data_IF_273463158584
#
_entry.id   IF_273463158584
#
_cell.length_a   1.000
_cell.length_b   1.000
_cell.length_c   1.000
_cell.angle_alpha   90.00
_cell.angle_beta   90.00
_cell.angle_gamma   90.00
#
_symmetry.space_group_name_H-M   'P 1'
#
loop_
_entity.id
_entity.type
_entity.pdbx_description
1 polymer ?
#
# COMPACT_ATOMS: atom_id res chain seq x y z
N UNK A 1 15.03 24.79 -20.58
CA UNK A 1 13.95 23.83 -20.26
C UNK A 1 12.71 24.18 -20.57
N UNK A 2 11.52 23.89 -21.47
CA UNK A 2 10.55 24.42 -22.05
C UNK A 2 9.05 23.48 -21.05
N UNK A 3 8.54 24.13 -20.14
CA UNK A 3 7.39 23.95 -19.41
C UNK A 3 6.47 23.78 -19.98
N UNK A 4 5.40 22.53 -20.55
CA UNK A 4 4.61 23.02 -21.17
C UNK A 4 3.61 23.73 -20.02
N UNK A 5 1.99 24.44 -21.05
CA UNK A 5 1.10 25.21 -19.95
C UNK A 5 0.09 24.71 -19.91
N UNK A 6 -0.13 24.71 -18.02
CA UNK A 6 -1.19 24.29 -17.64
C UNK A 6 -2.69 23.87 -18.33
N UNK A 7 -3.05 25.10 -19.44
CA UNK A 7 -3.83 24.97 -20.04
C UNK A 7 -3.64 23.58 -21.16
N UNK A 8 -2.72 22.82 -21.54
CA UNK A 8 -2.84 21.76 -22.32
C UNK A 8 -2.78 20.91 -21.90
N UNK A 9 -2.73 20.38 -20.28
CA UNK A 9 -3.27 19.42 -19.37
C UNK A 9 -4.95 19.31 -19.62
N UNK A 10 -5.54 20.10 -19.29
CA UNK A 10 -7.43 20.06 -19.59
C UNK A 10 -7.82 19.32 -20.88
N UNK A 11 -7.27 19.34 -22.20
CA UNK A 11 -7.52 19.10 -23.27
C UNK A 11 -7.28 17.26 -23.57
N UNK A 12 -6.45 16.83 -22.85
CA UNK A 12 -6.32 15.09 -23.29
C UNK A 12 -7.92 14.47 -22.91
N UNK A 13 -8.07 14.13 -24.14
CA UNK A 13 -9.60 13.34 -24.37
C UNK A 13 -9.20 11.88 -23.12
N UNK A 14 -10.47 11.84 -22.43
CA UNK A 14 -10.61 10.33 -21.55
C UNK A 14 -10.04 9.31 -22.10
N UNK A 15 -9.23 8.36 -21.56
CA UNK A 15 -8.87 7.23 -21.99
C UNK A 15 -10.23 6.28 -22.83
N UNK A 16 -10.01 5.90 -23.70
CA UNK A 16 -11.27 4.87 -24.47
C UNK A 16 -11.69 3.63 -23.34
N UNK A 17 -12.95 3.69 -23.29
CA UNK A 17 -13.68 2.43 -22.50
C UNK A 17 -12.95 1.32 -22.43
N UNK A 18 -12.67 0.50 -21.39
CA UNK A 18 -12.23 -0.88 -21.50
C UNK A 18 -13.32 -1.74 -21.60
N UNK A 19 -13.57 -2.75 -22.62
CA UNK A 19 -14.65 -3.34 -22.57
C UNK A 19 -14.27 -5.01 -22.70
N UNK A 20 -14.66 -5.92 -21.87
CA UNK A 20 -14.33 -6.82 -21.58
C UNK A 20 -15.49 -8.19 -22.21
N UNK A 21 -15.74 -9.19 -22.68
CA UNK A 21 -16.65 -9.78 -23.31
C UNK A 21 -18.18 -9.07 -23.74
N UNK A 22 -18.27 -7.59 -24.00
CA UNK A 22 -19.47 -6.96 -24.44
C UNK A 22 -19.95 -6.60 -22.97
N UNK A 23 -19.07 -6.24 -22.43
CA UNK A 23 -19.57 -5.24 -20.72
C UNK A 23 -18.33 -4.14 -20.67
N UNK A 24 -18.55 -3.23 -20.65
CA UNK A 24 -17.46 -1.58 -19.96
C UNK A 24 -17.40 -2.35 -18.55
N UNK A 25 -16.16 -2.12 -18.59
CA UNK A 25 -15.75 -2.11 -17.19
C UNK A 25 -15.38 -0.27 -16.77
N UNK A 26 -15.97 -0.36 -15.50
CA UNK A 26 -16.10 0.49 -14.39
C UNK A 26 -14.11 0.95 -14.45
N UNK A 27 -13.98 1.63 -14.71
CA UNK A 27 -12.19 2.68 -14.11
C UNK A 27 -12.24 3.06 -12.47
N UNK A 28 -11.36 2.60 -11.45
CA UNK A 28 -11.22 3.23 -10.77
C UNK A 28 -10.26 3.62 -10.05
N UNK A 29 -10.30 4.60 -9.13
CA UNK A 29 -8.98 4.76 -8.58
C UNK A 29 -7.95 4.11 -8.04
N UNK A 30 -8.47 3.28 -6.97
CA UNK A 30 -8.27 2.17 -6.36
C UNK A 30 -8.68 0.94 -6.11
N UNK A 31 -8.13 -0.44 -6.31
CA UNK A 31 -8.36 -1.73 -6.57
C UNK A 31 -7.70 -2.81 -5.76
N UNK A 32 -8.41 -3.48 -4.78
CA UNK A 32 -7.69 -4.84 -4.32
C UNK A 32 -8.02 -5.96 -5.05
N UNK A 33 -6.61 -6.20 -5.39
CA UNK A 33 -6.16 -7.83 -6.11
C UNK A 33 -5.64 -8.63 -5.63
N UNK A 34 -6.26 -9.67 -4.98
CA UNK A 34 -5.12 -11.46 -4.35
C UNK A 34 -4.68 -10.26 -2.85
N UNK A 35 -5.09 -9.33 -2.20
CA UNK A 35 -4.39 -8.93 -1.19
C UNK A 35 -3.69 -7.85 -1.61
N UNK A 36 -3.17 -7.68 -2.97
CA UNK A 36 -2.19 -6.10 -3.14
C UNK A 36 -3.00 -5.13 -3.83
N UNK A 37 -2.90 -3.71 -3.75
CA UNK A 37 -3.50 -2.62 -3.61
C UNK A 37 -2.95 -1.99 -4.94
N UNK A 38 -3.68 -2.25 -5.95
CA UNK A 38 -3.29 -1.24 -7.09
C UNK A 38 -4.19 -0.10 -7.56
N UNK A 39 -3.24 1.06 -7.71
CA UNK A 39 -3.76 2.58 -8.04
C UNK A 39 -3.89 2.70 -9.20
N UNK A 40 -4.51 3.46 -9.76
CA UNK A 40 -4.99 4.38 -11.36
C UNK A 40 -3.31 5.26 -11.83
N UNK A 41 -3.11 5.38 -10.76
CA UNK A 41 -2.02 6.52 -11.03
C UNK A 41 -0.57 5.11 -11.23
N UNK A 42 -0.44 4.08 -11.19
CA UNK A 42 0.64 3.24 -11.10
C UNK A 42 1.36 2.96 -10.20
N UNK A 43 1.47 3.72 -8.65
CA UNK A 43 1.83 4.54 -7.96
C UNK A 43 2.10 3.01 -6.75
N UNK A 44 3.18 2.39 -6.31
CA UNK A 44 3.45 1.80 -5.18
C UNK A 44 3.13 1.96 -3.56
N UNK A 45 3.17 3.22 -3.97
CA UNK A 45 3.19 4.52 -2.47
C UNK A 45 2.13 3.75 -1.12
N UNK A 46 0.92 3.71 -2.10
CA UNK A 46 -0.54 3.31 -1.20
C UNK A 46 -0.07 2.66 -0.61
N UNK A 47 0.34 1.24 -1.44
CA UNK A 47 0.73 -0.45 -1.01
C UNK A 47 1.77 -0.35 -0.10
N UNK A 48 2.60 0.63 0.08
CA UNK A 48 3.95 0.37 0.90
C UNK A 48 3.46 0.73 2.36
N UNK A 49 2.76 2.07 2.08
CA UNK A 49 2.02 2.64 3.38
C UNK A 49 1.25 1.59 4.11
N UNK A 50 0.10 0.97 3.12
CA UNK A 50 -0.61 0.20 3.92
C UNK A 50 0.36 -1.25 4.76
N UNK A 51 1.22 -1.62 4.00
CA UNK A 51 2.13 -2.69 4.59
C UNK A 51 2.64 -2.42 5.40
N UNK A 52 3.65 -1.28 5.90
CA UNK A 52 3.78 -0.57 6.98
C UNK A 52 2.94 -0.76 8.22
N UNK A 53 1.56 0.41 7.91
CA UNK A 53 0.78 -0.11 8.75
C UNK A 53 0.40 -1.56 9.30
N UNK A 54 -0.17 -2.22 8.23
CA UNK A 54 -0.27 -3.73 9.27
C UNK A 54 0.65 -4.18 9.78
N UNK A 55 2.12 -4.31 9.51
CA UNK A 55 3.68 -4.88 10.04
C UNK A 55 3.51 -3.60 11.64
N UNK A 56 3.34 -2.51 11.37
CA UNK A 56 3.48 -1.47 13.08
C UNK A 56 1.98 -2.15 13.65
N UNK A 57 0.96 -2.27 13.42
CA UNK A 57 -0.25 -3.29 14.00
C UNK A 57 -0.07 -4.34 14.61
N UNK A 58 0.34 -5.07 13.92
CA UNK A 58 1.01 -6.55 14.21
C UNK A 58 1.84 -6.41 15.06
N UNK A 59 2.72 -5.40 15.26
CA UNK A 59 4.28 -5.27 16.36
C UNK A 59 3.15 -4.89 17.36
N UNK A 60 2.33 -3.63 17.52
CA UNK A 60 1.22 -3.31 18.60
C UNK A 60 0.41 -4.16 19.02
N UNK A 61 0.15 -4.92 18.68
CA UNK A 61 -0.59 -6.48 19.19
C UNK A 61 -0.08 -7.37 19.94
N UNK A 62 1.28 -7.39 19.60
CA UNK A 62 2.41 -8.06 20.58
C UNK A 62 2.59 -7.54 21.88
N UNK A 63 2.04 -6.15 22.84
CA UNK A 63 2.94 -5.69 23.61
C UNK A 63 2.02 -6.54 24.63
N UNK A 64 1.17 -7.16 24.98
CA UNK A 64 1.11 -8.26 25.96
C UNK A 64 1.78 -9.24 26.00
N UNK A 65 1.45 -10.02 25.33
CA UNK A 65 2.79 -11.49 24.39
C UNK A 65 3.90 -11.78 24.79
N UNK A 66 4.45 -10.09 24.25
CA UNK A 66 6.08 -10.66 23.51
C UNK A 66 6.73 -9.18 24.51
N UNK A 67 5.86 -7.73 24.64
CA UNK A 67 6.74 -6.64 25.47
C UNK A 67 6.62 -6.64 26.67
N UNK A 68 5.73 -7.32 27.10
CA UNK A 68 5.28 -7.51 28.72
C UNK A 68 5.38 -8.19 29.51
N UNK A 69 5.88 -9.76 28.65
CA UNK A 69 5.74 -11.11 29.18
C UNK A 69 7.38 -11.18 29.72
N UNK A 70 7.32 -11.08 30.95
CA UNK A 70 8.73 -11.79 31.90
C UNK A 70 9.53 -12.84 31.42
N UNK A 71 8.59 -13.70 30.85
CA UNK A 71 8.83 -15.44 30.86
C UNK A 71 9.41 -15.25 28.94
N UNK A 72 9.12 -13.95 28.29
CA UNK A 72 9.88 -13.98 27.13
C UNK A 72 11.67 -13.35 27.47
N UNK A 73 13.08 -14.21 27.00
CA UNK A 73 14.10 -13.74 26.73
C UNK A 73 14.23 -12.45 26.41
N UNK A 74 15.19 -11.46 26.82
CA UNK A 74 15.46 -10.17 26.15
C UNK A 74 16.28 -10.37 24.76
N UNK A 75 16.74 -11.26 24.45
CA UNK A 75 17.17 -11.54 23.11
C UNK A 75 16.00 -11.51 22.39
N UNK A 76 15.04 -12.64 22.55
CA UNK A 76 14.09 -12.76 21.71
C UNK A 76 13.31 -11.66 21.36
N UNK A 77 13.04 -10.58 22.17
CA UNK A 77 12.30 -9.24 21.90
C UNK A 77 13.20 -8.72 20.86
N UNK A 78 14.73 -9.11 21.57
CA UNK A 78 15.69 -8.02 20.46
C UNK A 78 15.88 -8.53 19.29
N UNK A 79 15.82 -10.11 18.96
CA UNK A 79 15.45 -10.40 17.63
C UNK A 79 14.21 -10.11 16.90
N UNK A 80 12.79 -9.94 17.47
CA UNK A 80 11.66 -9.74 16.74
C UNK A 80 11.63 -8.37 16.48
N UNK A 81 12.18 -7.66 16.88
CA UNK A 81 12.37 -6.25 16.80
C UNK A 81 13.38 -5.93 15.38
N UNK A 82 14.08 -6.46 15.45
CA UNK A 82 15.54 -6.35 13.94
C UNK A 82 14.98 -6.78 12.91
N UNK A 83 13.74 -7.99 13.10
CA UNK A 83 13.10 -8.32 12.03
C UNK A 83 11.82 -7.54 11.21
N UNK A 84 11.68 -6.90 12.16
CA UNK A 84 10.64 -6.02 12.18
C UNK A 84 10.20 -4.83 11.17
N UNK A 85 12.06 -4.24 11.48
CA UNK A 85 12.62 -3.12 10.70
C UNK A 85 13.69 -3.65 10.07
N UNK A 86 13.82 -4.57 9.17
CA UNK A 86 14.62 -4.68 7.85
C UNK A 86 13.05 -4.53 6.72
#
# INVERSE_FOLDING_TARGET
MFQPSLSQAANVPPPPPVVISDTEIKTVGKFCYLGSTMTSSGSLNVQVKQRIGKASAAFGRMTKSLWHDHGIRLSTKIAVYKCSNA
#
